data_IF_833512395347
#
_entry.id   IF_833512395347
#
_cell.length_a   1.000
_cell.length_b   1.000
_cell.length_c   1.000
_cell.angle_alpha   90.00
_cell.angle_beta   90.00
_cell.angle_gamma   90.00
#
_symmetry.space_group_name_H-M   'P 1'
#
loop_
_entity.id
_entity.type
_entity.pdbx_description
1 polymer ?
#
# COMPACT_ATOMS: atom_id res chain seq x y z
N UNK A 1 -13.93 25.97 2.50
CA UNK A 1 -13.52 24.48 2.86
C UNK A 1 -12.92 24.10 1.65
N UNK A 2 -13.51 23.88 0.40
CA UNK A 2 -12.89 22.88 -0.57
C UNK A 2 -11.40 23.22 -1.62
N UNK A 3 -11.61 24.35 -1.19
CA UNK A 3 -9.69 25.23 -2.30
C UNK A 3 -8.26 24.09 -1.52
N UNK A 4 -8.68 24.30 -0.46
CA UNK A 4 -7.26 23.29 0.30
C UNK A 4 -7.23 21.95 0.08
N UNK A 5 -8.98 21.30 0.33
CA UNK A 5 -8.73 19.92 0.22
C UNK A 5 -8.20 19.74 -2.16
N UNK A 6 -8.97 19.98 -3.04
CA UNK A 6 -8.39 20.13 -4.36
C UNK A 6 -7.37 20.25 -4.09
N UNK A 7 -6.22 21.50 -4.30
CA UNK A 7 -4.93 21.41 -3.67
C UNK A 7 -4.21 20.29 -3.26
N UNK A 8 -4.46 19.94 -2.17
CA UNK A 8 -3.86 18.62 -1.53
C UNK A 8 -4.11 16.99 -2.40
N UNK A 9 -5.88 17.12 -3.17
CA UNK A 9 -5.91 16.17 -4.12
C UNK A 9 -4.73 15.84 -5.44
N UNK A 10 -4.42 17.42 -5.90
CA UNK A 10 -3.44 17.43 -6.81
C UNK A 10 -2.54 17.11 -6.82
N UNK A 11 -2.05 17.73 -5.54
CA UNK A 11 -0.23 17.10 -5.11
C UNK A 11 -0.41 15.63 -4.73
N UNK A 12 -1.21 15.41 -4.44
CA UNK A 12 -1.26 13.59 -3.72
C UNK A 12 -1.23 12.96 -5.44
N UNK A 13 -1.89 13.20 -6.28
CA UNK A 13 -1.41 12.96 -7.70
C UNK A 13 -0.26 13.13 -7.87
N UNK A 14 0.57 13.88 -7.65
CA UNK A 14 2.24 13.93 -8.25
C UNK A 14 2.53 12.60 -7.52
N UNK A 15 3.21 11.52 -8.37
CA UNK A 15 4.11 10.70 -7.95
C UNK A 15 5.17 10.34 -6.70
N UNK A 16 5.20 11.41 -6.50
CA UNK A 16 6.52 12.00 -5.30
C UNK A 16 5.72 12.26 -4.13
N UNK A 17 4.79 12.64 -3.55
CA UNK A 17 3.89 13.26 -2.35
C UNK A 17 3.21 12.42 -1.72
N UNK A 18 3.33 12.13 -0.79
CA UNK A 18 2.45 11.75 -0.14
C UNK A 18 1.31 12.34 1.59
N UNK A 19 0.43 11.99 2.32
CA UNK A 19 0.13 12.58 2.77
C UNK A 19 0.53 11.96 4.16
N UNK A 20 1.63 11.80 5.31
CA UNK A 20 2.04 11.04 6.11
C UNK A 20 0.66 11.48 7.33
N UNK A 21 0.11 10.73 8.55
CA UNK A 21 -0.25 10.85 9.35
C UNK A 21 -0.06 9.73 10.49
N UNK A 22 0.04 10.43 11.73
CA UNK A 22 0.81 8.77 12.62
C UNK A 22 2.02 8.27 12.20
N UNK A 23 1.52 6.39 11.89
CA UNK A 23 2.21 5.27 11.53
C UNK A 23 2.24 4.99 10.15
N UNK A 24 1.17 6.13 8.99
CA UNK A 24 0.46 5.56 8.33
C UNK A 24 0.94 6.30 7.15
N UNK A 25 0.99 6.15 6.06
CA UNK A 25 1.11 6.72 4.13
C UNK A 25 0.08 6.88 3.79
N UNK A 26 -0.25 7.56 3.11
CA UNK A 26 -1.54 8.00 1.80
C UNK A 26 -1.23 8.14 0.85
N UNK A 27 -1.05 8.17 -0.53
CA UNK A 27 -0.97 8.11 -1.78
C UNK A 27 -2.00 8.10 -2.86
N UNK A 28 -1.72 8.66 -3.98
CA UNK A 28 -2.80 8.32 -5.00
C UNK A 28 -2.06 8.04 -6.38
N UNK A 29 -2.10 6.87 -6.42
CA UNK A 29 -1.49 6.34 -7.35
C UNK A 29 -2.01 5.25 -8.47
N UNK A 30 -1.70 5.03 -9.89
CA UNK A 30 -2.53 4.27 -11.29
C UNK A 30 -4.04 4.39 -10.63
N UNK A 31 -4.23 5.78 -10.52
CA UNK A 31 -5.75 5.95 -10.57
C UNK A 31 -6.76 5.29 -9.17
N UNK A 32 -5.70 4.98 -7.78
CA UNK A 32 -6.39 4.48 -7.02
C UNK A 32 -5.89 5.10 -5.86
N UNK A 33 -6.31 5.26 -4.69
CA UNK A 33 -6.07 5.62 -3.24
C UNK A 33 -5.50 4.47 -2.71
N UNK A 34 -4.35 4.57 -1.80
CA UNK A 34 -3.87 3.78 -0.75
C UNK A 34 -3.11 4.47 0.26
N UNK A 35 -3.60 3.30 1.26
CA UNK A 35 -3.34 3.65 2.69
C UNK A 35 -2.28 2.25 2.93
N UNK A 36 -0.95 3.02 3.06
CA UNK A 36 0.14 2.12 3.77
C UNK A 36 0.79 2.14 4.97
N UNK A 37 0.92 1.25 5.77
CA UNK A 37 2.24 1.27 6.84
C UNK A 37 3.38 0.57 6.70
N UNK A 38 4.08 1.34 7.17
CA UNK A 38 5.72 1.07 7.32
C UNK A 38 6.41 0.05 8.92
N UNK A 39 7.33 -0.99 8.09
CA UNK A 39 7.87 -1.64 8.96
C UNK A 39 9.52 -1.76 8.96
N UNK A 40 10.02 -2.56 10.18
CA UNK A 40 11.45 -2.24 10.11
C UNK A 40 11.42 -4.21 9.60
N UNK A 41 12.76 -4.00 8.15
CA UNK A 41 13.27 -5.05 7.48
C UNK A 41 14.74 -5.49 7.75
N UNK A 42 14.44 -5.97 9.36
CA UNK A 42 16.43 -5.11 9.77
C UNK A 42 16.65 -3.72 10.20
N UNK A 43 17.83 -3.66 9.43
CA UNK A 43 17.72 -1.89 9.48
C UNK A 43 17.14 -1.04 9.05
N UNK A 44 16.40 -1.80 7.91
CA UNK A 44 15.28 -1.08 6.65
C UNK A 44 13.95 -0.71 7.07
N UNK A 45 13.36 1.01 6.82
CA UNK A 45 12.63 0.85 7.00
C UNK A 45 11.62 1.18 6.07
N UNK A 46 10.92 -0.42 5.77
CA UNK A 46 9.84 -0.81 4.06
C UNK A 46 8.69 -0.76 4.30
N UNK A 47 7.92 -0.66 3.32
CA UNK A 47 6.40 -0.74 3.32
C UNK A 47 5.96 -1.79 3.30
N UNK A 48 4.84 -2.24 4.74
CA UNK A 48 4.63 -3.39 4.80
C UNK A 48 3.10 -4.07 4.73
N UNK A 49 2.35 -2.86 4.84
CA UNK A 49 0.99 -2.86 4.21
C UNK A 49 0.96 -2.07 3.37
N UNK A 50 -0.18 -2.88 2.55
CA UNK A 50 -0.85 -2.34 1.22
C UNK A 50 -2.62 -2.32 1.45
N UNK A 51 -3.29 -1.27 1.59
CA UNK A 51 -4.68 -1.18 1.57
C UNK A 51 -5.23 -0.39 0.04
N UNK A 52 -6.23 -0.78 -0.58
CA UNK A 52 -6.52 -0.35 -1.64
C UNK A 52 -8.07 0.47 -0.89
N UNK A 53 -7.91 1.48 -1.73
CA UNK A 53 -9.11 2.43 -0.84
C UNK A 53 -10.11 2.97 -1.98
N UNK A 54 -11.11 2.61 -1.86
CA UNK A 54 -12.55 3.54 -2.49
C UNK A 54 -12.09 5.19 -2.76
N UNK A 55 -12.53 5.63 -4.27
CA UNK A 55 -12.02 7.11 -3.50
C UNK A 55 -12.74 8.16 -3.26
N UNK A 56 -14.38 7.72 -3.04
CA UNK A 56 -14.80 8.08 -1.31
C UNK A 56 -13.68 8.62 -0.31
N UNK A 57 -13.50 7.15 0.18
CA UNK A 57 -12.75 6.82 1.52
C UNK A 57 -11.05 7.42 1.82
N UNK A 58 -10.32 7.40 0.39
CA UNK A 58 -9.69 8.03 0.49
C UNK A 58 -9.59 9.39 0.35
N UNK A 59 -10.09 10.22 0.06
CA UNK A 59 -10.35 11.36 -0.07
C UNK A 59 -10.98 12.25 1.38
N UNK A 60 -12.05 11.02 1.87
CA UNK A 60 -12.71 11.46 3.29
C UNK A 60 -11.24 11.43 4.54
N UNK A 61 -9.88 10.37 4.29
CA UNK A 61 -9.10 10.70 4.58
C UNK A 61 -8.04 11.82 4.91
N UNK A 62 -7.58 11.97 2.93
CA UNK A 62 -7.12 13.02 3.10
C UNK A 62 -7.69 14.30 3.99
N UNK A 63 -9.24 14.60 3.51
CA UNK A 63 -9.75 15.67 4.55
C UNK A 63 -9.56 15.43 5.92
N UNK A 64 -9.80 14.56 6.34
CA UNK A 64 -9.53 14.10 8.00
C UNK A 64 -8.16 14.76 8.23
N UNK A 65 -7.34 14.09 7.89
CA UNK A 65 -5.86 14.13 7.60
C UNK A 65 -5.12 15.65 7.57
N UNK A 66 -5.87 16.71 6.89
CA UNK A 66 -5.41 17.69 6.36
C UNK A 66 -5.18 18.69 7.62
N UNK A 67 -5.57 18.37 8.97
CA UNK A 67 -4.96 19.33 9.46
C UNK A 67 -4.25 18.65 10.65
N UNK A 68 -3.81 17.18 10.62
CA UNK A 68 -3.55 16.31 11.82
C UNK A 68 -1.96 15.81 10.83
N UNK A 69 -1.97 16.03 9.68
CA UNK A 69 -1.03 15.36 8.82
C UNK A 69 -0.39 16.12 8.16
N UNK A 70 0.98 15.77 7.42
CA UNK A 70 2.07 16.79 6.74
C UNK A 70 2.11 15.63 5.11
N UNK A 71 1.90 16.72 4.21
CA UNK A 71 2.53 16.28 2.94
C UNK A 71 3.95 16.28 2.74
N UNK A 72 4.28 15.66 2.37
CA UNK A 72 5.72 15.11 2.21
C UNK A 72 6.49 14.38 1.50
N UNK A 73 7.54 14.87 0.85
CA UNK A 73 8.56 13.78 -0.44
C UNK A 73 8.34 11.98 0.09
N UNK A 74 8.34 11.54 -0.81
CA UNK A 74 7.89 9.74 -0.07
C UNK A 74 9.40 9.61 0.64
N UNK A 75 11.06 10.29 0.05
CA UNK A 75 12.39 10.02 0.74
C UNK A 75 12.15 10.50 1.86
N UNK A 76 11.39 11.49 2.70
CA UNK A 76 11.41 12.24 4.05
C UNK A 76 10.75 11.15 4.89
N UNK A 77 9.90 10.08 4.79
CA UNK A 77 9.79 9.12 5.31
C UNK A 77 10.68 8.02 5.20
N UNK A 78 10.84 7.62 4.47
CA UNK A 78 11.82 6.62 4.27
C UNK A 78 12.88 6.80 3.09
N UNK A 79 14.14 7.06 3.27
CA UNK A 79 15.32 6.54 1.69
C UNK A 79 14.51 5.70 0.76
N UNK A 80 14.44 4.61 1.00
CA UNK A 80 13.41 3.12 0.18
C UNK A 80 12.25 3.90 0.09
N UNK A 81 11.41 4.12 0.32
CA UNK A 81 10.30 4.45 0.06
C UNK A 81 9.34 4.40 -1.35
N UNK A 82 10.39 5.06 -2.14
CA UNK A 82 9.85 5.77 -3.48
C UNK A 82 10.30 4.07 -4.48
N UNK A 83 11.38 3.57 -4.07
CA UNK A 83 11.52 2.39 -5.04
C UNK A 83 10.38 1.32 -3.90
N UNK A 84 9.99 1.38 -2.65
CA UNK A 84 9.19 0.05 -2.24
C UNK A 84 7.73 0.76 -2.46
N UNK A 85 7.78 1.71 -2.83
CA UNK A 85 5.99 1.91 -3.47
C UNK A 85 6.12 1.87 -5.36
N UNK A 86 7.31 2.15 -6.44
CA UNK A 86 7.34 1.63 -7.64
C UNK A 86 7.07 0.15 -7.60
N UNK A 87 7.98 -0.64 -6.96
CA UNK A 87 7.93 -2.35 -6.46
C UNK A 87 6.36 -3.15 -5.96
N UNK A 88 5.61 -2.20 -5.23
CA UNK A 88 4.32 -2.58 -4.33
C UNK A 88 3.19 -2.02 -4.80
N UNK A 89 3.60 -0.95 -4.81
CA UNK A 89 1.88 -0.36 -5.12
C UNK A 89 1.85 -0.21 -6.71
N UNK A 90 1.62 -1.54 -7.82
CA UNK A 90 1.09 -1.97 -8.56
C UNK A 90 -0.10 -1.94 -9.47
N UNK A 91 -0.36 -2.13 -11.01
CA UNK A 91 -1.08 -0.98 -11.81
C UNK A 91 -2.13 -2.14 -11.76
N UNK A 92 -1.82 -3.64 -11.90
CA UNK A 92 -2.95 -4.54 -12.69
C UNK A 92 -2.36 -5.96 -11.14
N UNK A 93 -3.31 -6.38 -10.21
CA UNK A 93 -3.47 -7.60 -9.86
C UNK A 93 -2.15 -8.98 -10.22
N UNK A 94 -2.24 -9.02 -11.28
CA UNK A 94 -1.43 -9.93 -11.73
C UNK A 94 -0.07 -9.47 -11.74
N UNK A 95 1.02 -7.96 -11.82
CA UNK A 95 2.04 -7.88 -11.24
C UNK A 95 2.11 -8.50 -10.21
N UNK A 96 1.40 -8.69 -9.23
CA UNK A 96 1.97 -9.22 -7.75
C UNK A 96 2.20 -10.76 -7.88
N UNK A 97 1.76 -11.35 -9.33
CA UNK A 97 2.23 -13.18 -9.36
C UNK A 97 4.00 -13.28 -8.81
N UNK A 98 5.04 -12.67 -9.14
CA UNK A 98 6.49 -12.89 -8.50
C UNK A 98 6.46 -12.51 -7.15
N UNK A 99 5.51 -12.09 -6.73
CA UNK A 99 5.04 -11.67 -5.13
C UNK A 99 4.82 -13.14 -4.17
N UNK A 100 3.61 -13.58 -5.18
CA UNK A 100 3.18 -14.24 -4.61
C UNK A 100 3.81 -16.10 -4.36
N UNK A 101 4.36 -16.03 -5.84
CA UNK A 101 5.19 -17.29 -6.56
C UNK A 101 6.58 -17.07 -5.19
N UNK A 102 6.89 -16.48 -4.63
CA UNK A 102 7.80 -16.34 -3.86
C UNK A 102 7.47 -16.16 -1.88
N UNK A 103 6.04 -16.68 -2.25
CA UNK A 103 5.35 -16.44 -0.73
C UNK A 103 5.80 -15.11 0.12
N UNK A 104 6.21 -13.44 -0.33
CA UNK A 104 6.54 -12.60 0.09
C UNK A 104 5.87 -11.98 0.16
N UNK A 105 4.38 -12.19 -0.08
CA UNK A 105 3.19 -11.16 -0.11
C UNK A 105 1.55 -12.20 0.69
N UNK A 106 1.44 -12.04 1.72
CA UNK A 106 0.48 -12.53 2.64
C UNK A 106 -1.03 -11.17 1.90
N UNK A 107 -3.04 -11.89 2.23
CA UNK A 107 -3.93 -11.52 2.05
C UNK A 107 -3.63 -11.30 4.10
N UNK A 108 -4.27 -9.90 4.60
CA UNK A 108 -4.25 -9.23 5.78
C UNK A 108 -6.35 -9.26 5.50
N UNK A 109 -7.06 -10.09 6.54
CA UNK A 109 -7.73 -9.79 6.71
C UNK A 109 -8.39 -9.18 8.34
N UNK A 110 -9.49 -8.50 9.10
CA UNK A 110 -9.76 -8.02 10.21
C UNK A 110 -10.39 -6.41 9.90
N UNK A 111 -11.52 -6.29 10.68
CA UNK A 111 -11.65 -4.80 11.33
C UNK A 111 -11.04 -5.09 12.80
N UNK A 112 -10.50 -4.06 13.29
CA UNK A 112 -9.80 -4.09 14.83
C UNK A 112 -9.06 -5.04 15.01
N UNK A 113 -8.00 -4.73 15.62
CA UNK A 113 -6.69 -5.34 16.57
C UNK A 113 -7.12 -6.47 16.77
N UNK A 114 -8.29 -7.14 17.54
CA UNK A 114 -8.42 -8.69 18.52
C UNK A 114 -8.22 -10.04 17.50
N UNK A 115 -8.77 -10.05 16.22
CA UNK A 115 -8.56 -11.13 14.94
C UNK A 115 -7.70 -10.78 13.79
N UNK A 116 -6.47 -10.40 13.67
CA UNK A 116 -6.02 -10.67 12.25
C UNK A 116 -6.17 -12.18 11.64
N UNK A 117 -6.47 -12.67 10.86
CA UNK A 117 -6.79 -13.29 10.22
C UNK A 117 -5.58 -13.06 8.73
N UNK A 118 -4.98 -13.80 9.07
CA UNK A 118 -3.69 -13.96 7.42
C UNK A 118 -4.24 -15.37 6.78
N UNK A 119 -3.83 -14.63 5.75
CA UNK A 119 -3.99 -16.40 4.40
C UNK A 119 -3.20 -15.94 3.46
N UNK A 120 -2.14 -16.96 4.13
CA UNK A 120 -0.74 -17.17 3.55
C UNK A 120 -1.04 -18.00 2.33
N UNK A 121 -1.30 -16.75 1.00
CA UNK A 121 -0.63 -17.15 -0.17
C UNK A 121 0.65 -17.98 -0.64
N UNK A 122 0.53 -19.69 -0.66
CA UNK A 122 1.52 -20.39 -0.63
C UNK A 122 1.65 -20.08 -2.41
N UNK A 123 2.31 -20.71 -2.99
CA UNK A 123 3.01 -20.67 -4.43
C UNK A 123 1.83 -21.98 -5.27
N UNK A 124 1.22 -22.86 -4.40
CA UNK A 124 0.50 -23.67 -5.23
C UNK A 124 -1.64 -23.03 -5.06
N UNK A 125 -1.24 -21.69 -4.40
CA UNK A 125 -2.89 -20.82 -4.93
C UNK A 125 -2.49 -19.62 -5.06
N UNK A 126 -1.66 -19.50 -6.45
CA UNK A 126 -1.58 -18.41 -6.61
C UNK A 126 -2.83 -18.08 -7.44
N UNK A 127 -3.27 -18.65 -8.64
CA UNK A 127 -5.09 -17.79 -9.14
C UNK A 127 -5.52 -17.74 -8.31
N UNK A 128 -5.82 -18.45 -7.04
CA UNK A 128 -6.69 -17.92 -6.17
C UNK A 128 -6.14 -16.81 -5.53
N UNK A 129 -5.23 -16.20 -5.00
CA UNK A 129 -4.28 -15.00 -4.40
C UNK A 129 -4.53 -14.03 -5.38
N UNK A 130 -4.46 -14.16 -6.81
CA UNK A 130 -4.53 -13.36 -7.89
C UNK A 130 -5.53 -12.54 -8.04
N UNK A 131 -6.81 -13.66 -8.19
CA UNK A 131 -8.30 -13.63 -8.14
C UNK A 131 -8.64 -12.84 -6.62
N UNK A 132 -8.15 -13.08 -5.27
CA UNK A 132 -8.17 -12.32 -3.92
C UNK A 132 -8.04 -10.72 -4.60
N UNK A 133 -6.87 -10.37 -4.88
CA UNK A 133 -6.42 -9.37 -5.07
C UNK A 133 -7.25 -8.36 -6.07
N UNK A 134 -7.26 -8.82 -7.23
CA UNK A 134 -7.98 -8.41 -8.42
C UNK A 134 -9.44 -7.98 -7.66
N UNK A 135 -9.91 -8.64 -7.13
CA UNK A 135 -11.44 -8.61 -6.17
C UNK A 135 -11.01 -7.18 -5.52
N UNK A 136 -9.82 -6.97 -4.58
CA UNK A 136 -9.61 -6.45 -3.33
C UNK A 136 -9.28 -4.84 -4.26
N UNK A 137 -8.77 -4.74 -5.51
CA UNK A 137 -8.19 -3.60 -6.01
C UNK A 137 -9.35 -3.07 -7.23
N UNK A 138 -10.58 -4.09 -7.07
CA UNK A 138 -11.92 -3.78 -7.81
C UNK A 138 -13.03 -3.33 -6.91
N UNK A 139 -13.17 -3.76 -5.90
CA UNK A 139 -14.12 -3.69 -4.99
C UNK A 139 -14.01 -2.71 -3.70
N UNK A 140 -12.34 -2.45 -3.26
CA UNK A 140 -12.02 -1.26 -2.60
C UNK A 140 -12.33 -1.69 -1.16
N UNK A 141 -13.09 -2.68 -0.94
CA UNK A 141 -13.72 -3.33 0.50
C UNK A 141 -12.62 -2.80 2.02
N UNK A 142 -13.08 -1.92 2.24
CA UNK A 142 -12.46 -1.77 3.71
C UNK A 142 -12.15 -2.85 4.68
N UNK A 143 -10.85 -2.97 5.23
CA UNK A 143 -9.85 -4.02 6.53
C UNK A 143 -9.23 -5.27 5.59
N UNK A 144 -9.52 -4.66 4.56
CA UNK A 144 -8.05 -6.52 3.64
C UNK A 144 -7.07 -5.25 2.93
N UNK A 145 -6.29 -6.18 3.07
CA UNK A 145 -5.02 -5.53 2.75
C UNK A 145 -3.86 -6.79 2.56
N UNK A 146 -2.87 -6.51 1.31
CA UNK A 146 -1.41 -7.11 1.34
C UNK A 146 -0.59 -6.71 2.36
N UNK A 147 0.29 -8.04 2.84
CA UNK A 147 0.64 -7.44 3.90
C UNK A 147 2.43 -8.63 3.28
N UNK A 148 3.36 -7.56 3.21
CA UNK A 148 4.29 -8.01 2.50
C UNK A 148 5.93 -8.50 4.01
N UNK A 149 6.56 -9.22 3.23
CA UNK A 149 7.36 -9.73 4.78
C UNK A 149 8.89 -9.52 4.17
N UNK A 150 8.81 -8.58 2.92
CA UNK A 150 10.56 -7.99 3.01
C UNK A 150 9.98 -6.82 2.12
N UNK A 151 11.92 -6.41 1.58
CA UNK A 151 11.79 -5.12 1.02
C UNK A 151 11.83 -5.27 -0.59
N UNK A 152 11.84 -4.56 -0.57
CA UNK A 152 11.83 -4.22 -2.75
C UNK A 152 13.25 -5.20 -3.44
N UNK A 153 14.21 -4.97 -2.15
CA UNK A 153 15.32 -5.47 -3.08
C UNK A 153 15.74 -7.14 -2.68
N UNK A 154 14.77 -7.85 -1.96
CA UNK A 154 14.33 -9.53 -1.83
C UNK A 154 14.18 -9.79 -3.63
N UNK A 155 13.59 -8.71 -3.84
CA UNK A 155 13.22 -9.46 -5.07
C UNK A 155 14.13 -9.41 -6.63
N UNK A 156 14.95 -8.24 -6.33
CA UNK A 156 15.84 -8.17 -7.54
C UNK A 156 17.71 -8.79 -6.64
N UNK A 157 17.59 -9.66 -5.38
CA UNK A 157 18.42 -10.39 -4.91
C UNK A 157 18.56 -11.72 -6.02
N UNK A 158 17.77 -12.71 -6.89
CA UNK A 158 17.43 -13.60 -6.85
C UNK A 158 16.96 -13.53 -8.17
N UNK A 159 17.22 -12.87 -9.25
CA UNK A 159 17.13 -12.92 -10.62
C UNK A 159 18.09 -13.64 -11.71
N UNK A 160 19.53 -13.46 -11.12
CA UNK A 160 20.76 -13.90 -11.74
C UNK A 160 20.70 -15.65 -11.41
#
# INVERSE_FOLDING_TARGET
>A
MSYRLDQALKRLSASEIVLLGGGFVVLHRHQRWHLLTMNYFGAELGLHTLHFLSDARGRSIVQEWLSLGRMVPMHEVSKILPQEVEAKVLAQAEDYQPWIQRGLVDLGGGSTTDKQAFVDFDSSKSDLALDVIRKLMHERKEGAYLRFKSTFQTLSQQGD
#
